data_IF_670093877342
#
_entry.id   IF_670093877342
#
_cell.length_a   1.000
_cell.length_b   1.000
_cell.length_c   1.000
_cell.angle_alpha   90.00
_cell.angle_beta   90.00
_cell.angle_gamma   90.00
#
_symmetry.space_group_name_H-M   'P 1'
#
loop_
_entity.id
_entity.type
_entity.pdbx_description
1 polymer ?
#
# COMPACT_ATOMS: atom_id res chain seq x y z
N UNK A 1 -3.33 -1.26 -28.47
CA UNK A 1 -4.47 -0.89 -28.01
C UNK A 1 -5.09 0.45 -28.51
N UNK A 2 -6.56 0.69 -28.95
CA UNK A 2 -6.94 2.13 -29.80
C UNK A 2 -8.17 2.73 -28.13
N UNK A 3 -8.10 4.15 -28.46
CA UNK A 3 -9.31 4.47 -28.06
C UNK A 3 -10.36 5.19 -28.90
N UNK A 4 -11.86 4.68 -29.21
CA UNK A 4 -12.23 5.46 -29.73
C UNK A 4 -13.65 6.17 -29.63
N UNK A 5 -14.43 7.05 -30.48
CA UNK A 5 -15.72 7.23 -29.52
C UNK A 5 -16.74 6.55 -30.66
N UNK A 6 -17.47 6.18 -30.09
CA UNK A 6 -18.96 5.19 -30.65
C UNK A 6 -19.94 6.22 -31.03
N UNK A 7 -20.53 6.27 -31.72
CA UNK A 7 -22.03 7.05 -32.02
C UNK A 7 -22.85 7.67 -31.31
N UNK A 8 -22.83 7.16 -29.99
CA UNK A 8 -23.26 8.07 -28.81
C UNK A 8 -22.61 8.71 -27.88
N UNK A 9 -21.42 9.15 -28.46
CA UNK A 9 -19.52 9.81 -28.00
C UNK A 9 -19.57 8.95 -26.63
N UNK A 10 -19.67 8.08 -26.49
CA UNK A 10 -19.11 7.19 -25.37
C UNK A 10 -17.71 6.59 -25.73
N UNK A 11 -16.49 6.69 -24.85
CA UNK A 11 -15.17 6.26 -25.25
C UNK A 11 -15.44 4.69 -24.61
N UNK A 12 -14.94 4.13 -25.59
CA UNK A 12 -14.74 2.58 -26.14
C UNK A 12 -12.90 2.30 -26.57
N UNK A 13 -12.45 1.58 -25.14
CA UNK A 13 -11.27 0.84 -25.80
C UNK A 13 -11.06 -0.69 -26.02
N UNK A 14 -10.25 -0.41 -27.63
CA UNK A 14 -10.36 -1.64 -28.53
C UNK A 14 -9.03 -2.35 -29.05
N UNK A 15 -9.53 -3.52 -27.84
CA UNK A 15 -7.87 -4.16 -28.82
C UNK A 15 -7.99 -4.90 -30.33
N UNK A 16 -7.17 -4.38 -30.95
CA UNK A 16 -7.31 -4.48 -32.59
C UNK A 16 -5.80 -5.41 -32.63
N UNK A 17 -6.02 -6.41 -33.44
CA UNK A 17 -5.23 -7.41 -34.13
C UNK A 17 -5.02 -7.26 -35.45
N UNK A 18 -4.15 -7.72 -36.12
CA UNK A 18 -4.07 -7.38 -37.69
C UNK A 18 -3.47 -7.89 -38.33
N UNK A 19 -3.20 -8.44 -39.41
CA UNK A 19 -1.61 -8.53 -40.02
C UNK A 19 -1.98 -8.56 -41.64
N UNK A 20 -0.91 -7.60 -42.34
CA UNK A 20 -1.33 -7.10 -43.90
C UNK A 20 -1.48 -8.67 -44.64
N UNK A 21 -2.13 -8.68 -45.86
CA UNK A 21 -3.28 -9.47 -46.48
C UNK A 21 -2.28 -9.45 -47.61
N UNK A 22 -2.01 -10.37 -48.90
CA UNK A 22 -1.54 -9.70 -50.30
C UNK A 22 -2.67 -10.10 -51.30
N UNK A 23 -2.79 -10.05 -52.53
CA UNK A 23 -3.09 -9.94 -53.36
C UNK A 23 -2.78 -11.07 -54.15
N UNK A 24 -3.42 -12.04 -55.06
CA UNK A 24 -3.32 -13.08 -55.72
C UNK A 24 -1.86 -13.20 -56.42
N UNK A 25 -1.19 -11.85 -56.32
CA UNK A 25 -0.11 -11.83 -57.22
C UNK A 25 0.94 -10.95 -55.91
N UNK A 26 0.97 -11.59 -54.92
CA UNK A 26 2.07 -11.37 -53.84
C UNK A 26 1.80 -9.56 -53.34
N UNK A 27 1.01 -8.96 -53.80
CA UNK A 27 1.06 -7.55 -53.77
C UNK A 27 0.19 -6.66 -52.36
N UNK A 28 0.81 -6.15 -51.38
CA UNK A 28 -0.01 -5.78 -50.48
C UNK A 28 -1.42 -4.85 -50.64
N UNK A 29 -1.99 -5.52 -50.15
CA UNK A 29 -3.65 -5.62 -50.47
C UNK A 29 -4.49 -5.20 -49.33
N UNK A 30 -3.83 -4.99 -48.08
CA UNK A 30 -4.21 -4.14 -47.11
C UNK A 30 -4.02 -5.26 -45.65
N UNK A 31 -4.90 -4.87 -44.51
CA UNK A 31 -5.19 -5.49 -43.22
C UNK A 31 -6.19 -6.06 -43.14
N UNK A 32 -6.00 -7.70 -42.46
CA UNK A 32 -7.57 -7.97 -42.49
C UNK A 32 -6.45 -8.45 -40.66
N UNK A 33 -7.64 -8.04 -39.69
CA UNK A 33 -7.94 -8.19 -38.05
C UNK A 33 -9.05 -7.89 -37.59
N UNK A 34 -9.16 -8.14 -36.39
CA UNK A 34 -10.15 -8.15 -35.62
C UNK A 34 -10.14 -7.65 -34.64
N UNK A 35 -10.96 -6.51 -33.95
CA UNK A 35 -11.04 -5.63 -33.44
C UNK A 35 -12.28 -5.67 -32.14
N UNK A 36 -11.44 -6.17 -30.48
CA UNK A 36 -12.26 -6.74 -29.67
C UNK A 36 -12.74 -5.09 -28.62
N UNK A 37 -14.09 -5.10 -28.57
CA UNK A 37 -13.91 -4.18 -27.41
C UNK A 37 -13.43 -4.27 -25.89
N UNK A 38 -12.95 -4.37 -25.17
CA UNK A 38 -12.11 -4.23 -23.72
C UNK A 38 -12.84 -3.03 -23.20
N UNK A 39 -13.33 -2.43 -23.04
CA UNK A 39 -13.57 -1.02 -22.14
C UNK A 39 -13.88 -1.74 -20.78
N UNK A 40 -14.43 -2.05 -20.35
CA UNK A 40 -15.11 -2.78 -18.93
C UNK A 40 -13.88 -3.47 -18.45
N UNK A 41 -13.27 -4.10 -18.95
CA UNK A 41 -11.90 -5.20 -18.72
C UNK A 41 -10.85 -3.96 -18.47
N UNK A 42 -10.79 -3.02 -19.47
CA UNK A 42 -9.76 -1.94 -19.05
C UNK A 42 -10.02 -1.06 -18.08
N UNK A 43 -11.39 -0.39 -17.61
CA UNK A 43 -11.69 0.34 -16.93
C UNK A 43 -11.49 -0.46 -15.40
N UNK A 44 -11.92 -1.62 -15.11
CA UNK A 44 -11.26 -2.64 -14.12
C UNK A 44 -10.09 -2.55 -13.61
N UNK A 45 -9.23 -3.14 -14.24
CA UNK A 45 -7.74 -2.63 -14.41
C UNK A 45 -6.91 -1.73 -13.98
N UNK A 46 -7.76 -0.54 -14.95
CA UNK A 46 -7.06 0.89 -14.27
C UNK A 46 -7.65 1.36 -13.13
N UNK A 47 -8.75 0.26 -12.31
CA UNK A 47 -9.51 1.13 -11.27
C UNK A 47 -8.52 0.29 -10.13
N UNK A 48 -8.16 -1.49 -10.29
CA UNK A 48 -7.81 -1.79 -9.72
C UNK A 48 -6.20 -1.25 -9.36
N UNK A 49 -5.47 -1.40 -10.61
CA UNK A 49 -4.10 -0.56 -10.21
C UNK A 49 -4.09 1.01 -9.58
N UNK A 50 -5.09 1.58 -9.65
CA UNK A 50 -5.63 2.86 -8.83
C UNK A 50 -5.89 2.72 -7.27
N UNK A 51 -6.87 1.77 -7.06
CA UNK A 51 -6.67 1.32 -5.43
C UNK A 51 -5.07 0.39 -5.12
N UNK A 52 -4.62 -0.29 -5.73
CA UNK A 52 -3.91 -0.73 -5.20
C UNK A 52 -2.57 0.21 -5.04
N UNK A 53 -2.51 1.49 -5.67
CA UNK A 53 -1.01 2.30 -5.34
C UNK A 53 -1.49 2.67 -4.04
N UNK A 54 -3.06 3.11 -4.27
CA UNK A 54 -3.41 4.01 -3.01
C UNK A 54 -3.62 3.14 -1.62
N UNK A 55 -3.73 1.97 -1.64
CA UNK A 55 -3.73 1.31 -0.26
C UNK A 55 -1.89 0.87 0.05
N UNK A 56 -1.11 0.91 -1.34
CA UNK A 56 0.11 0.68 -1.08
C UNK A 56 0.97 1.96 -0.04
N UNK A 57 0.36 3.06 -0.42
CA UNK A 57 0.98 4.51 -0.03
C UNK A 57 0.39 4.67 1.29
N UNK A 58 -0.93 4.60 1.74
CA UNK A 58 -1.59 4.34 3.31
C UNK A 58 -1.12 3.45 3.86
N UNK A 59 -0.63 1.89 3.91
CA UNK A 59 0.15 1.21 4.03
C UNK A 59 1.54 1.78 4.70
N UNK A 60 2.49 1.97 3.76
CA UNK A 60 3.62 1.95 4.03
C UNK A 60 3.73 3.51 5.16
N UNK A 61 2.98 4.46 5.09
CA UNK A 61 2.77 5.71 5.55
C UNK A 61 2.30 5.24 6.62
N UNK A 62 0.98 4.43 7.31
CA UNK A 62 0.94 3.98 8.22
C UNK A 62 2.20 3.36 9.34
N UNK A 63 2.61 2.66 8.18
CA UNK A 63 3.56 1.04 9.03
C UNK A 63 4.71 2.61 9.68
N UNK A 64 5.12 3.49 8.45
CA UNK A 64 6.64 4.10 8.53
C UNK A 64 6.29 5.13 10.06
N UNK A 65 5.10 5.50 10.39
CA UNK A 65 4.28 5.61 11.46
C UNK A 65 4.50 5.84 12.71
N UNK A 66 3.84 4.13 13.06
CA UNK A 66 3.92 3.08 13.63
C UNK A 66 5.37 3.04 14.12
N UNK A 67 6.16 2.61 12.99
CA UNK A 67 8.06 2.34 13.55
C UNK A 67 8.37 3.36 13.80
N UNK A 68 7.80 5.11 13.81
CA UNK A 68 8.11 6.05 14.38
C UNK A 68 7.86 6.10 16.09
N UNK A 69 6.84 5.58 16.46
CA UNK A 69 6.12 5.79 17.46
C UNK A 69 6.71 4.58 18.79
N UNK A 70 6.84 3.76 17.81
CA UNK A 70 7.05 2.46 18.48
C UNK A 70 8.94 2.70 19.02
N UNK A 71 9.74 3.26 17.82
CA UNK A 71 11.01 3.83 18.46
C UNK A 71 11.13 5.07 19.74
N UNK A 72 10.18 6.19 19.72
CA UNK A 72 9.68 7.02 20.43
C UNK A 72 9.49 6.50 21.69
N UNK A 73 8.56 5.49 21.72
CA UNK A 73 8.05 4.97 23.15
C UNK A 73 9.25 3.76 23.76
N UNK A 74 9.70 2.89 22.87
CA UNK A 74 11.12 2.62 23.53
C UNK A 74 12.43 3.27 24.18
N UNK A 75 12.08 4.43 23.24
CA UNK A 75 13.58 5.38 24.54
C UNK A 75 12.83 5.73 25.35
N UNK A 76 11.96 6.18 25.12
CA UNK A 76 11.23 6.54 26.13
C UNK A 76 10.76 5.62 27.70
N UNK A 77 10.38 4.35 27.44
CA UNK A 77 10.40 3.25 28.21
C UNK A 77 11.85 3.21 28.94
N UNK A 78 12.60 2.70 28.31
CA UNK A 78 14.59 2.72 28.37
C UNK A 78 14.83 3.57 29.26
N UNK A 79 14.57 4.75 29.33
CA UNK A 79 15.09 6.11 29.45
C UNK A 79 14.30 6.34 31.19
N UNK A 80 12.97 5.24 30.93
CA UNK A 80 11.77 5.74 32.63
C UNK A 80 12.92 4.46 33.30
N UNK A 81 12.87 3.38 32.97
CA UNK A 81 13.44 2.59 33.72
C UNK A 81 14.56 2.68 34.32
N UNK A 82 15.38 3.10 33.64
CA UNK A 82 16.96 3.52 34.11
C UNK A 82 16.94 4.54 35.19
N UNK A 83 16.08 5.81 34.97
CA UNK A 83 15.84 7.04 35.81
C UNK A 83 15.48 5.91 37.24
N UNK A 84 14.28 5.31 36.99
CA UNK A 84 13.57 4.43 38.19
C UNK A 84 14.51 3.81 38.81
N UNK A 85 15.31 2.80 38.03
CA UNK A 85 16.58 1.79 38.71
C UNK A 85 17.92 3.25 39.59
N UNK A 86 17.80 4.36 39.44
CA UNK A 86 19.01 4.57 40.14
C UNK A 86 18.51 5.45 41.23
N UNK A 87 17.10 5.74 41.11
CA UNK A 87 16.83 6.31 42.11
C UNK A 87 16.51 5.56 43.41
N UNK A 88 17.19 7.05 44.41
CA UNK A 88 17.74 6.26 45.95
C UNK A 88 16.66 6.08 46.54
N UNK A 89 15.45 6.03 46.31
CA UNK A 89 14.10 5.75 46.71
C UNK A 89 13.45 4.59 46.58
N UNK A 90 12.69 3.51 46.99
CA UNK A 90 12.03 2.76 46.36
C UNK A 90 10.24 3.04 45.33
N UNK A 91 10.35 2.66 44.55
CA UNK A 91 9.17 2.97 43.79
C UNK A 91 8.40 1.86 43.21
N UNK A 92 7.47 1.48 43.39
CA UNK A 92 6.54 0.40 42.92
C UNK A 92 5.82 1.38 42.46
N UNK A 93 5.11 0.27 41.24
CA UNK A 93 3.78 0.46 40.52
C UNK A 93 3.17 -0.36 40.62
N UNK A 94 1.52 0.27 41.44
CA UNK A 94 0.72 -0.85 41.79
C UNK A 94 -0.74 -0.90 40.38
N UNK A 95 -1.22 -1.81 39.87
CA UNK A 95 -2.51 -1.46 39.25
C UNK A 95 -3.92 -1.11 40.48
N UNK A 96 -5.13 -1.03 39.53
CA UNK A 96 -6.29 -0.89 40.26
C UNK A 96 -6.49 -1.74 41.70
N UNK A 97 -6.26 -3.24 41.18
CA UNK A 97 -6.43 -4.15 41.96
C UNK A 97 -5.06 -4.42 42.91
N UNK A 98 -4.59 -3.57 43.04
CA UNK A 98 -3.41 -3.43 44.34
C UNK A 98 -2.19 -4.63 43.83
N UNK A 99 -2.38 -5.32 42.62
CA UNK A 99 -1.34 -5.76 42.02
C UNK A 99 0.21 -5.06 41.57
N UNK A 100 1.02 -5.58 42.26
CA UNK A 100 2.53 -4.72 41.66
C UNK A 100 3.06 -5.35 40.24
N UNK A 101 2.91 -4.09 39.60
CA UNK A 101 3.30 -4.39 37.76
C UNK A 101 4.97 -4.27 38.35
N UNK A 102 5.46 -3.08 38.87
CA UNK A 102 7.00 -2.79 38.93
C UNK A 102 7.26 -1.98 40.56
N UNK A 103 8.67 -2.87 40.87
CA UNK A 103 9.61 -2.32 41.69
C UNK A 103 10.55 -2.26 41.20
N UNK A 104 11.64 -0.64 41.80
CA UNK A 104 12.94 -0.58 41.65
C UNK A 104 13.56 -1.27 43.02
N UNK A 105 14.81 -1.53 42.66
CA UNK A 105 15.64 -2.01 44.02
C UNK A 105 16.48 -0.93 43.97
N UNK A 106 16.21 0.28 45.11
CA UNK A 106 17.03 1.47 45.34
C UNK A 106 18.17 1.03 45.64
N UNK A 107 19.72 1.57 45.01
CA UNK A 107 20.85 1.15 45.39
C UNK A 107 20.80 1.04 47.10
N UNK A 108 21.07 -0.13 47.45
CA UNK A 108 21.62 -0.66 48.85
C UNK A 108 23.45 0.28 48.62
N UNK A 109 23.57 1.10 49.87
CA UNK A 109 24.67 2.14 50.34
C UNK A 109 26.25 0.96 49.72
#
# INVERSE_FOLDING_TARGET
MLSVHNHAGELRWLRVNGLPYQDDLGRFAGYRGAASDVTAQYQAERLLAHYTQVLQQEVSAKTSQLQQINVELAFSEHRYRTMLAAAPVGVAEVNADGICLFVNAPGAP
#
